data_IF_940860125959
#
_entry.id   IF_940860125959
#
_cell.length_a   1.000
_cell.length_b   1.000
_cell.length_c   1.000
_cell.angle_alpha   90.00
_cell.angle_beta   90.00
_cell.angle_gamma   90.00
#
_symmetry.space_group_name_H-M   'P 1'
#
loop_
_entity.id
_entity.type
_entity.pdbx_description
1 polymer ?
#
# COMPACT_ATOMS: atom_id res chain seq x y z
N UNK A 1 19.62 -9.20 6.64
CA UNK A 1 19.98 -8.21 6.23
C UNK A 1 19.21 -7.25 6.99
N UNK A 2 19.80 -5.93 7.11
CA UNK A 2 19.37 -4.72 8.12
C UNK A 2 18.45 -3.76 6.88
N UNK A 3 17.41 -3.67 7.63
CA UNK A 3 16.56 -3.05 7.05
C UNK A 3 17.03 -1.87 6.45
N UNK A 4 17.76 -0.65 6.92
CA UNK A 4 18.07 0.13 6.82
C UNK A 4 19.32 -0.45 5.08
N UNK A 5 19.84 -0.92 5.34
CA UNK A 5 20.76 -1.44 3.97
C UNK A 5 19.76 -2.07 3.14
N UNK A 6 18.70 -2.58 3.11
CA UNK A 6 17.67 -2.87 2.09
C UNK A 6 17.00 -1.84 1.62
N UNK A 7 16.58 -0.54 2.58
CA UNK A 7 16.18 0.48 2.05
C UNK A 7 16.95 1.45 1.26
N UNK A 8 18.57 1.63 1.30
CA UNK A 8 19.56 2.41 0.99
C UNK A 8 19.30 1.83 -0.53
N UNK A 9 19.30 0.47 -0.53
CA UNK A 9 19.96 -0.16 -1.83
C UNK A 9 18.52 -0.27 -2.83
N UNK A 10 17.24 -0.48 -2.38
CA UNK A 10 16.15 -0.08 -2.66
C UNK A 10 16.53 1.40 -3.83
N UNK A 11 16.32 2.15 -3.02
CA UNK A 11 16.35 3.68 -3.18
C UNK A 11 17.05 3.93 -3.99
N UNK A 12 18.59 3.77 -3.90
CA UNK A 12 19.32 3.39 -4.62
C UNK A 12 19.24 3.50 -6.12
N UNK A 13 18.57 1.87 -6.56
CA UNK A 13 18.90 1.65 -7.74
C UNK A 13 17.24 2.80 -8.38
N UNK A 14 16.17 3.07 -7.03
CA UNK A 14 15.58 3.54 -7.89
C UNK A 14 15.56 5.04 -8.55
N UNK A 15 16.30 5.74 -7.79
CA UNK A 15 17.26 6.94 -8.44
C UNK A 15 17.86 6.93 -9.46
N UNK A 16 18.60 5.74 -9.53
CA UNK A 16 19.43 5.15 -10.56
C UNK A 16 18.40 5.27 -12.30
N UNK A 17 17.48 4.76 -11.98
CA UNK A 17 16.66 3.93 -13.00
C UNK A 17 15.57 5.38 -13.35
N UNK A 18 15.05 6.25 -12.48
CA UNK A 18 14.90 7.88 -12.62
C UNK A 18 15.94 8.55 -13.22
N UNK A 19 16.98 8.50 -13.42
CA UNK A 19 17.94 9.57 -13.50
C UNK A 19 17.66 10.68 -12.42
N UNK A 20 17.78 10.43 -11.48
CA UNK A 20 17.00 11.51 -10.39
C UNK A 20 17.62 13.23 -10.72
N UNK A 21 17.08 14.04 -11.29
CA UNK A 21 17.43 14.92 -11.00
C UNK A 21 16.11 16.11 -10.37
N UNK A 22 16.66 16.64 -9.42
CA UNK A 22 15.76 17.66 -8.10
C UNK A 22 14.54 17.41 -8.26
N UNK A 23 14.06 18.17 -8.37
CA UNK A 23 12.51 18.24 -8.74
C UNK A 23 11.76 17.79 -9.70
N UNK A 24 12.69 17.09 -11.10
CA UNK A 24 12.46 16.88 -12.25
C UNK A 24 12.29 15.55 -12.02
N UNK A 25 12.87 14.76 -11.69
CA UNK A 25 12.60 13.45 -11.77
C UNK A 25 13.34 13.03 -10.02
N UNK A 26 12.66 11.66 -9.79
CA UNK A 26 13.22 11.16 -7.98
C UNK A 26 11.98 10.29 -7.53
N UNK A 27 12.14 10.20 -6.39
CA UNK A 27 11.71 9.65 -5.41
C UNK A 27 10.61 11.24 -4.84
N UNK A 28 9.09 10.58 -5.20
CA UNK A 28 8.16 10.87 -4.20
C UNK A 28 7.81 11.10 -2.79
N UNK A 29 8.16 10.11 -2.00
CA UNK A 29 8.15 9.64 -0.73
C UNK A 29 9.28 9.15 -0.66
N UNK A 30 9.97 8.17 1.10
CA UNK A 30 10.41 7.85 1.47
C UNK A 30 10.16 6.19 1.22
N UNK A 31 10.93 5.05 1.02
CA UNK A 31 10.59 3.91 0.96
C UNK A 31 10.33 3.17 2.57
N UNK A 32 8.66 3.02 2.74
CA UNK A 32 8.14 2.04 3.38
C UNK A 32 8.39 1.12 3.37
N UNK A 33 8.88 0.50 4.78
CA UNK A 33 9.40 -1.01 4.83
C UNK A 33 8.74 -1.41 6.52
N UNK A 34 7.84 -1.12 6.61
CA UNK A 34 6.89 -1.60 7.55
C UNK A 34 6.70 -2.86 7.67
N UNK A 35 7.01 -3.66 9.16
CA UNK A 35 7.42 -4.65 9.25
C UNK A 35 6.03 -5.35 10.69
N UNK A 36 5.78 -6.43 10.14
CA UNK A 36 4.54 -7.23 10.89
C UNK A 36 3.38 -6.49 11.21
N UNK A 37 3.11 -5.91 12.37
CA UNK A 37 1.79 -5.26 13.17
C UNK A 37 2.06 -3.25 12.45
N UNK A 38 3.02 -3.30 12.09
CA UNK A 38 3.20 -1.66 11.73
C UNK A 38 2.53 -2.21 10.01
N UNK A 39 1.88 -1.26 9.88
CA UNK A 39 0.84 -1.24 8.27
C UNK A 39 1.75 -0.76 7.42
N UNK A 40 2.27 0.65 7.35
CA UNK A 40 2.56 1.33 6.89
C UNK A 40 3.17 2.63 7.69
N UNK A 41 4.29 3.38 6.84
CA UNK A 41 4.95 4.90 7.41
C UNK A 41 6.17 4.43 8.37
N UNK A 42 6.53 3.54 8.26
CA UNK A 42 7.96 3.05 8.82
C UNK A 42 9.38 2.72 7.92
N UNK A 43 9.79 3.67 8.09
CA UNK A 43 11.19 3.74 7.32
C UNK A 43 12.57 3.68 8.43
N UNK A 44 13.73 3.10 7.78
CA UNK A 44 14.67 3.20 9.34
C UNK A 44 15.52 4.63 8.96
N UNK A 45 15.83 5.45 10.41
CA UNK A 45 16.24 6.36 10.61
C UNK A 45 17.93 5.77 10.24
N UNK A 46 18.64 6.97 10.56
CA UNK A 46 20.22 6.73 11.08
C UNK A 46 20.19 5.73 12.42
N UNK A 47 20.85 4.88 12.51
CA UNK A 47 21.40 4.37 13.60
C UNK A 47 19.86 3.23 14.09
N UNK A 48 19.36 2.63 13.41
CA UNK A 48 17.83 2.02 13.40
C UNK A 48 18.81 0.00 12.70
N UNK A 49 18.92 -0.45 14.35
CA UNK A 49 19.62 -1.51 13.75
C UNK A 49 18.39 -2.97 13.19
N UNK A 50 17.26 -2.72 13.02
CA UNK A 50 16.10 -3.36 12.55
C UNK A 50 16.46 -4.43 11.85
N UNK A 51 16.56 -6.13 12.03
CA UNK A 51 16.83 -6.94 10.44
C UNK A 51 15.72 -7.46 10.68
N UNK A 52 15.61 -7.35 9.11
CA UNK A 52 14.19 -8.23 8.77
C UNK A 52 14.55 -9.84 8.81
N UNK A 53 13.72 -10.95 9.46
CA UNK A 53 13.53 -11.89 9.89
C UNK A 53 12.81 -13.06 8.54
N UNK A 54 12.85 -14.12 8.96
CA UNK A 54 12.46 -15.09 8.20
C UNK A 54 10.77 -15.16 8.33
N UNK A 55 10.36 -14.87 9.13
CA UNK A 55 8.75 -14.53 10.05
C UNK A 55 8.41 -13.22 9.83
N UNK A 56 8.78 -12.57 9.06
CA UNK A 56 8.49 -11.05 9.12
C UNK A 56 7.63 -11.15 7.69
N UNK A 57 6.29 -10.40 8.06
CA UNK A 57 5.75 -9.71 6.61
C UNK A 57 6.23 -8.10 6.94
N UNK A 58 6.52 -8.14 5.38
CA UNK A 58 7.34 -6.09 5.15
C UNK A 58 6.57 -6.16 4.24
N UNK A 59 5.99 -4.56 4.24
CA UNK A 59 5.35 -4.23 3.16
C UNK A 59 6.70 -3.10 3.03
N UNK A 60 7.09 -3.04 1.52
CA UNK A 60 7.84 -2.04 0.81
C UNK A 60 6.64 -1.07 0.17
N UNK A 61 6.89 0.18 -0.07
CA UNK A 61 5.99 1.07 -0.39
C UNK A 61 7.04 2.10 -0.52
N UNK A 62 7.12 2.77 -2.06
CA UNK A 62 8.14 3.51 -2.92
C UNK A 62 6.99 4.30 -3.82
N UNK A 63 7.20 5.40 -3.47
CA UNK A 63 6.66 6.60 -4.47
C UNK A 63 8.05 7.02 -5.42
N UNK A 64 7.56 7.23 -6.99
CA UNK A 64 8.50 7.69 -7.96
C UNK A 64 7.59 8.84 -8.42
N UNK A 65 8.89 10.09 -9.30
CA UNK A 65 7.70 10.87 -9.85
C UNK A 65 8.80 11.69 -11.50
N UNK A 66 8.43 11.16 -11.84
CA UNK A 66 8.72 12.64 -13.40
C UNK A 66 7.82 13.73 -13.49
N UNK A 67 8.38 15.18 -13.18
CA UNK A 67 7.72 16.38 -12.93
C UNK A 67 6.90 16.41 -12.67
N UNK A 68 6.62 16.10 -10.93
CA UNK A 68 5.19 15.93 -10.24
C UNK A 68 4.70 14.97 -10.76
N UNK A 69 4.34 14.34 -11.22
CA UNK A 69 3.71 12.79 -11.56
C UNK A 69 3.87 11.38 -10.93
N UNK A 70 3.34 12.12 -10.05
CA UNK A 70 3.35 10.78 -8.89
C UNK A 70 3.04 9.02 -9.03
N UNK A 71 3.87 8.04 -8.98
CA UNK A 71 3.76 6.63 -9.14
C UNK A 71 3.49 6.32 -7.72
N UNK A 72 2.34 5.90 -6.90
CA UNK A 72 2.63 5.61 -5.55
C UNK A 72 1.83 4.33 -6.19
N UNK A 73 2.92 3.05 -5.19
CA UNK A 73 3.02 1.55 -5.80
C UNK A 73 3.57 0.82 -4.23
N UNK A 74 3.07 -0.23 -3.30
CA UNK A 74 3.78 -0.99 -2.91
C UNK A 74 3.25 -2.45 -3.20
N UNK A 75 4.26 -3.17 -2.42
CA UNK A 75 4.05 -5.16 -2.08
C UNK A 75 4.27 -5.68 -1.31
N UNK A 76 3.30 -6.50 -0.88
CA UNK A 76 4.31 -7.12 0.63
C UNK A 76 5.28 -8.26 0.26
N UNK A 77 6.49 -8.52 1.15
CA UNK A 77 7.19 -9.92 0.98
C UNK A 77 7.06 -10.42 2.20
N UNK A 78 7.08 -12.03 2.12
CA UNK A 78 7.04 -12.76 3.32
C UNK A 78 7.84 -14.10 2.93
N UNK A 79 8.63 -14.60 3.58
CA UNK A 79 9.27 -15.82 3.36
C UNK A 79 8.79 -16.68 3.72
N UNK A 80 7.79 -16.76 5.36
CA UNK A 80 6.97 -17.84 5.70
C UNK A 80 5.68 -18.25 5.08
N UNK A 81 5.24 -18.99 4.26
CA UNK A 81 4.04 -19.81 3.21
C UNK A 81 3.37 -19.28 4.39
N UNK A 82 3.26 -19.61 5.58
CA UNK A 82 2.00 -19.76 6.59
C UNK A 82 1.05 -18.10 6.15
N UNK A 83 1.48 -17.26 5.81
CA UNK A 83 1.31 -15.61 5.50
C UNK A 83 0.53 -15.74 4.21
N UNK A 84 1.01 -16.68 3.43
CA UNK A 84 0.69 -16.49 1.44
C UNK A 84 -0.87 -15.91 1.47
N UNK A 85 -1.39 -16.89 2.10
CA UNK A 85 -3.22 -16.52 1.84
C UNK A 85 -3.37 -15.11 2.82
N UNK A 86 -2.69 -14.74 3.52
CA UNK A 86 -2.95 -12.89 4.02
C UNK A 86 -2.99 -12.51 2.67
N UNK A 87 -1.31 -12.53 2.50
CA UNK A 87 -1.12 -11.78 1.29
C UNK A 87 -2.27 -11.90 -0.60
N UNK A 88 -2.62 -13.24 -0.01
CA UNK A 88 -3.72 -13.39 -1.45
C UNK A 88 -4.54 -12.66 -1.07
N UNK A 89 -5.35 -12.68 -0.23
CA UNK A 89 -6.79 -11.72 0.54
C UNK A 89 -6.33 -10.26 -0.44
N UNK A 90 -4.96 -9.85 0.73
CA UNK A 90 -5.16 -8.33 0.18
C UNK A 90 -5.03 -8.02 -0.87
N UNK A 91 -4.26 -8.97 -1.66
CA UNK A 91 -3.74 -8.84 -3.24
C UNK A 91 -4.85 -8.69 -3.89
N UNK A 92 -6.19 -9.97 -3.37
CA UNK A 92 -7.40 -9.31 -4.58
C UNK A 92 -8.52 -8.90 -4.17
N UNK A 93 -8.13 -7.91 -2.96
CA UNK A 93 -8.94 -7.00 -1.57
C UNK A 93 -8.69 -5.71 -2.83
N UNK A 94 -7.52 -5.43 -3.04
CA UNK A 94 -7.03 -4.51 -3.70
C UNK A 94 -7.03 -4.45 -5.13
N UNK A 95 -6.81 -5.23 -5.84
CA UNK A 95 -7.47 -5.51 -6.95
C UNK A 95 -9.44 -5.53 -7.71
N UNK A 96 -9.65 -6.10 -6.33
CA UNK A 96 -11.35 -5.83 -6.48
C UNK A 96 -11.54 -4.16 -6.65
N UNK A 97 -10.71 -3.48 -5.58
CA UNK A 97 -10.68 -2.01 -5.84
C UNK A 97 -10.69 -1.58 -6.94
N UNK A 98 -9.68 -1.82 -7.59
CA UNK A 98 -8.82 -1.34 -8.55
C UNK A 98 -10.08 -1.69 -10.12
N UNK A 99 -10.68 -3.10 -9.73
CA UNK A 99 -11.88 -3.03 -11.32
C UNK A 99 -12.89 -2.42 -10.76
N UNK A 100 -13.37 -1.99 -9.75
CA UNK A 100 -14.34 -0.98 -9.31
C UNK A 100 -14.50 0.43 -9.23
N UNK A 101 -13.03 0.89 -9.25
CA UNK A 101 -12.88 2.13 -9.56
C UNK A 101 -13.34 2.81 -11.19
N UNK A 102 -13.81 3.77 -10.98
CA UNK A 102 -14.21 4.12 -12.36
C UNK A 102 -14.59 5.53 -12.53
N UNK A 103 -15.17 6.11 -13.21
CA UNK A 103 -15.75 7.88 -13.60
C UNK A 103 -16.99 7.54 -13.11
N UNK A 104 -17.78 8.40 -12.57
CA UNK A 104 -18.82 8.53 -11.90
C UNK A 104 -19.13 7.42 -10.41
N UNK A 105 -18.02 6.31 -10.08
CA UNK A 105 -18.31 5.55 -9.19
C UNK A 105 -17.95 6.20 -8.02
N UNK A 106 -19.01 5.99 -6.95
CA UNK A 106 -18.40 6.28 -5.71
C UNK A 106 -17.73 5.99 -4.56
N UNK A 107 -17.19 6.17 -4.26
CA UNK A 107 -15.93 6.03 -3.08
C UNK A 107 -16.36 4.89 -1.72
N UNK A 108 -17.51 5.22 -1.42
CA UNK A 108 -17.70 4.22 -0.36
C UNK A 108 -18.20 2.73 -1.07
N UNK A 109 -19.01 2.89 -2.66
CA UNK A 109 -18.97 1.59 -3.44
C UNK A 109 -17.70 0.60 -3.22
N UNK A 110 -16.44 1.36 -3.76
CA UNK A 110 -15.38 1.04 -3.77
C UNK A 110 -14.95 0.26 -2.35
N UNK A 111 -14.97 1.25 -1.42
CA UNK A 111 -14.81 0.45 0.14
C UNK A 111 -15.63 -0.28 0.41
N UNK A 112 -16.89 -0.80 -0.01
CA UNK A 112 -17.60 -1.85 0.29
C UNK A 112 -17.33 -2.97 -0.72
N UNK A 113 -16.84 -3.23 -1.77
CA UNK A 113 -16.81 -4.05 -2.47
C UNK A 113 -15.19 -4.52 -2.04
N UNK A 114 -14.24 -3.98 -2.00
CA UNK A 114 -13.10 -4.02 -1.07
C UNK A 114 -13.24 -5.17 0.15
N UNK A 115 -14.26 -4.42 0.92
CA UNK A 115 -14.37 -5.30 2.73
C UNK A 115 -15.06 -6.97 2.12
N UNK A 116 -16.10 -6.57 1.32
CA UNK A 116 -16.72 -7.73 1.07
C UNK A 116 -15.95 -9.34 0.70
N UNK A 117 -14.21 -8.72 -0.42
CA UNK A 117 -13.61 -9.14 -0.65
C UNK A 117 -12.71 -9.81 0.10
N UNK A 118 -12.18 -8.95 1.23
CA UNK A 118 -11.43 -8.91 2.12
C UNK A 118 -11.91 -9.84 2.83
N UNK A 119 -12.58 -9.61 3.71
CA UNK A 119 -13.08 -10.62 4.59
C UNK A 119 -13.91 -11.85 4.62
N UNK A 120 -13.83 -12.04 3.14
CA UNK A 120 -14.65 -13.47 2.62
C UNK A 120 -13.15 -14.48 2.98
N UNK A 121 -12.12 -13.72 3.05
CA UNK A 121 -10.69 -15.04 3.45
C UNK A 121 -10.77 -15.51 5.01
N UNK A 122 -10.58 -16.69 5.45
CA UNK A 122 -9.96 -17.33 6.53
C UNK A 122 -8.78 -17.32 6.33
N UNK A 123 -7.71 -16.78 7.06
CA UNK A 123 -5.93 -18.11 7.35
C UNK A 123 -5.97 -18.33 8.34
N UNK A 124 -4.96 -18.98 8.71
CA UNK A 124 -4.70 -20.04 9.56
C UNK A 124 -2.81 -19.61 9.91
N UNK A 125 -2.58 -18.99 11.17
CA UNK A 125 -1.42 -18.36 11.29
C UNK A 125 -1.06 -19.07 12.62
N UNK A 126 0.30 -19.44 12.93
CA UNK A 126 0.33 -19.85 14.18
C UNK A 126 -0.38 -20.94 15.14
N UNK A 127 -0.92 -21.84 14.29
CA UNK A 127 -2.00 -22.57 14.66
C UNK A 127 -3.63 -22.24 15.06
N UNK A 128 -4.02 -20.92 14.76
CA UNK A 128 -4.72 -20.15 15.00
C UNK A 128 -5.86 -19.62 13.90
N UNK A 129 -6.78 -19.90 13.70
CA UNK A 129 -7.87 -19.35 12.54
C UNK A 129 -7.88 -17.46 12.51
N UNK A 130 -8.16 -16.89 11.52
CA UNK A 130 -8.03 -15.54 11.62
C UNK A 130 -9.41 -15.01 10.71
N UNK A 131 -10.44 -14.63 10.06
CA UNK A 131 -10.93 -13.68 8.97
C UNK A 131 -10.12 -12.42 9.22
N UNK A 132 -9.58 -12.45 7.89
CA UNK A 132 -9.29 -11.57 7.69
C UNK A 132 -10.10 -9.88 7.33
N UNK A 133 -9.33 -8.90 8.10
CA UNK A 133 -9.91 -7.86 7.98
C UNK A 133 -9.62 -6.28 7.51
N UNK A 134 -10.19 -5.62 6.81
CA UNK A 134 -9.64 -4.26 6.51
C UNK A 134 -9.34 -3.40 7.62
N UNK A 135 -8.01 -2.92 7.68
CA UNK A 135 -7.65 -1.85 8.76
C UNK A 135 -8.73 -0.42 8.08
N UNK A 136 -9.58 -0.44 9.28
CA UNK A 136 -10.88 0.29 9.14
C UNK A 136 -10.40 1.70 8.37
N UNK A 137 -9.51 2.87 9.53
CA UNK A 137 -9.29 3.87 9.15
C UNK A 137 -7.59 3.96 8.37
N UNK A 138 -7.30 3.12 7.57
CA UNK A 138 -6.72 3.72 5.98
C UNK A 138 -7.52 3.52 5.24
N UNK A 139 -6.82 4.10 4.10
CA UNK A 139 -7.34 4.18 2.70
C UNK A 139 -6.39 4.33 1.07
N UNK A 140 -6.74 3.82 0.21
CA UNK A 140 -6.35 5.03 -0.74
C UNK A 140 -6.48 6.63 -0.97
N UNK A 141 -6.10 6.98 -2.27
CA UNK A 141 -6.34 7.99 -2.14
C UNK A 141 -6.15 8.84 -3.45
N UNK A 142 -6.86 10.25 -3.60
CA UNK A 142 -6.05 10.98 -5.33
C UNK A 142 -4.87 11.34 -4.59
N UNK A 143 -4.23 11.38 -6.11
CA UNK A 143 -3.06 12.22 -6.59
C UNK A 143 -3.18 12.86 -7.59
N UNK A 144 -2.16 14.35 -6.77
CA UNK A 144 -2.63 15.70 -7.94
C UNK A 144 -0.30 15.43 -7.81
N UNK A 145 -0.33 16.50 -9.16
CA UNK A 145 0.77 16.64 -9.21
C UNK A 145 1.63 17.47 -7.98
N UNK A 146 2.88 16.54 -7.58
CA UNK A 146 3.63 17.08 -6.70
C UNK A 146 2.81 17.22 -5.16
N UNK A 147 1.85 16.46 -5.46
CA UNK A 147 1.21 15.96 -4.11
C UNK A 147 0.41 14.92 -4.01
N UNK A 148 1.29 13.92 -3.33
CA UNK A 148 0.53 12.45 -2.78
C UNK A 148 -0.80 11.91 -2.82
N UNK A 149 -0.91 13.05 -1.66
CA UNK A 149 -2.41 12.95 -1.14
C UNK A 149 -3.26 14.14 -1.36
N UNK A 150 -4.11 14.03 -2.24
CA UNK A 150 -4.86 15.01 -2.50
C UNK A 150 -6.18 14.80 -1.78
N UNK A 151 -7.83 15.40 -2.26
CA UNK A 151 -8.80 16.12 -1.83
C UNK A 151 -9.64 14.53 -1.80
N UNK A 152 -9.68 13.70 -2.04
CA UNK A 152 -10.44 12.25 -2.07
C UNK A 152 -9.57 10.94 -1.67
N UNK A 153 -10.33 10.48 -0.37
CA UNK A 153 -9.85 9.36 0.25
C UNK A 153 -10.51 7.76 0.07
N UNK A 154 -10.04 7.18 -0.73
CA UNK A 154 -10.85 5.95 -1.36
C UNK A 154 -11.02 5.11 -0.01
N UNK A 155 -12.02 4.86 0.70
CA UNK A 155 -12.54 3.84 1.84
C UNK A 155 -11.86 2.24 1.01
N UNK A 156 -11.37 1.80 2.18
CA UNK A 156 -11.34 0.22 2.39
C UNK A 156 -12.55 -0.95 3.00
N UNK A 157 -13.56 -0.06 3.73
CA UNK A 157 -14.26 -0.67 4.46
C UNK A 157 -15.75 -0.16 3.57
N UNK A 158 -16.78 -0.44 3.65
CA UNK A 158 -18.14 -0.19 3.54
C UNK A 158 -18.56 1.56 4.35
N UNK A 159 -18.62 2.27 3.62
CA UNK A 159 -19.03 3.81 3.71
C UNK A 159 -19.98 4.34 3.38
N UNK A 160 -20.93 5.14 4.09
CA UNK A 160 -21.65 6.16 3.57
C UNK A 160 -21.21 7.37 2.71
N UNK A 161 -20.35 7.40 2.25
CA UNK A 161 -19.00 8.51 1.66
C UNK A 161 -20.07 8.32 -0.06
N UNK A 162 -20.61 9.32 -0.46
CA UNK A 162 -21.37 9.71 -1.79
C UNK A 162 -20.61 10.16 -2.98
N UNK A 163 -19.46 10.67 -2.16
CA UNK A 163 -18.33 11.34 -3.54
C UNK A 163 -17.97 10.27 -4.75
N UNK A 164 -18.03 10.94 -5.58
CA UNK A 164 -17.82 10.43 -6.83
C UNK A 164 -16.38 10.48 -7.46
N UNK A 165 -15.86 9.33 -8.05
CA UNK A 165 -14.71 9.58 -9.14
C UNK A 165 -14.66 10.31 -10.14
N UNK A 166 -14.23 11.16 -10.59
CA UNK A 166 -14.33 12.45 -11.59
C UNK A 166 -13.31 11.70 -12.64
N UNK A 167 -13.45 12.29 -14.03
CA UNK A 167 -12.54 11.92 -15.22
C UNK A 167 -11.39 12.70 -15.30
N UNK A 168 -10.58 11.90 -15.26
CA UNK A 168 -8.63 12.71 -15.27
C UNK A 168 -7.86 12.69 -13.87
N UNK A 169 -9.23 12.07 -13.10
CA UNK A 169 -8.59 11.82 -11.18
C UNK A 169 -7.36 10.59 -11.30
N UNK A 170 -6.25 11.06 -10.45
CA UNK A 170 -5.16 9.83 -10.70
C UNK A 170 -5.56 9.11 -8.98
N UNK A 171 -5.79 7.87 -8.74
CA UNK A 171 -5.90 7.50 -7.52
C UNK A 171 -4.77 6.26 -7.59
N UNK A 172 -3.92 6.68 -6.05
CA UNK A 172 -3.34 5.09 -5.09
C UNK A 172 -4.78 4.47 -4.46
N UNK A 173 -5.07 3.14 -5.21
CA UNK A 173 -5.88 1.94 -4.62
C UNK A 173 -5.16 1.35 -3.85
N UNK A 174 -5.58 1.24 -2.80
CA UNK A 174 -4.25 0.27 -1.81
C UNK A 174 -5.02 -0.05 -0.41
N UNK A 175 -4.95 -1.51 -0.53
CA UNK A 175 -5.88 -1.85 0.92
C UNK A 175 -5.12 -2.68 1.72
N UNK A 176 -5.16 -2.50 3.02
CA UNK A 176 -4.57 -3.46 4.23
C UNK A 176 -5.47 -4.40 5.32
N UNK A 177 -5.03 -5.37 4.94
CA UNK A 177 -5.52 -6.44 5.52
C UNK A 177 -4.83 -6.99 6.98
N UNK A 178 -5.37 -7.42 7.93
CA UNK A 178 -5.23 -7.31 9.58
C UNK A 178 -5.57 -9.13 10.07
N UNK A 179 -4.96 -9.72 11.14
CA UNK A 179 -5.50 -10.72 11.59
C UNK A 179 -6.04 -10.36 12.92
#
# INVERSE_FOLDING_TARGET
MKVIDAAEMYEAKARELLEADKKKSGLAFPLGCSINHVAAHYSPNGGDETVIGKDDVIKFDLGTHVNGTIIDSAFTMCWNDQYQPLLDAVKEATNMGVRTAGIDVRLGDVGAAIQEVMESYEVTINGKTHRVKSIENLCGHSIERYRVHSTKSVPIVASPDNTKMEENEFFAIETFGTT
#
